data_IF_267885731527
#
_entry.id   IF_267885731527
#
_cell.length_a   1.000
_cell.length_b   1.000
_cell.length_c   1.000
_cell.angle_alpha   90.00
_cell.angle_beta   90.00
_cell.angle_gamma   90.00
#
_symmetry.space_group_name_H-M   'P 1'
#
loop_
_entity.id
_entity.type
_entity.pdbx_description
1 polymer ?
#
# COMPACT_ATOMS: atom_id res chain seq x y z
N UNK A 1 -4.04 6.99 -4.87
CA UNK A 1 -5.38 7.00 -4.58
C UNK A 1 -5.12 6.71 -3.05
N UNK A 2 -6.34 6.76 -2.43
CA UNK A 2 -6.09 6.98 -1.07
C UNK A 2 -6.65 5.56 -0.14
N UNK A 3 -5.70 5.13 0.95
CA UNK A 3 -6.39 4.29 1.55
C UNK A 3 -7.97 3.51 1.99
N UNK A 4 -8.79 4.51 1.92
CA UNK A 4 -10.00 4.56 2.02
C UNK A 4 -10.92 4.07 0.90
N UNK A 5 -10.65 4.40 -0.15
CA UNK A 5 -10.86 4.52 -2.25
C UNK A 5 -10.14 2.86 -2.02
N UNK A 6 -9.03 2.78 -2.32
CA UNK A 6 -8.51 1.55 -1.97
C UNK A 6 -9.22 0.07 -1.41
N UNK A 7 -9.27 0.56 -0.07
CA UNK A 7 -9.95 -0.65 0.67
C UNK A 7 -11.67 -0.70 0.31
N UNK A 8 -12.29 0.50 -0.49
CA UNK A 8 -13.49 0.59 -1.03
C UNK A 8 -13.79 -0.38 -2.23
N UNK A 9 -13.04 0.06 -2.84
CA UNK A 9 -12.31 -1.49 -4.46
C UNK A 9 -11.99 -2.64 -3.84
N UNK A 10 -11.08 -2.91 -3.02
CA UNK A 10 -10.29 -4.28 -2.46
C UNK A 10 -10.47 -4.74 -1.26
N UNK A 11 -11.89 -5.07 -0.76
CA UNK A 11 -12.30 -4.76 0.64
C UNK A 11 -11.60 -6.29 1.54
N UNK A 12 -10.78 -5.44 2.40
CA UNK A 12 -10.00 -7.00 3.21
C UNK A 12 -11.35 -8.16 4.00
N UNK A 13 -12.59 -7.77 3.54
CA UNK A 13 -13.66 -8.83 3.81
C UNK A 13 -13.16 -10.02 2.13
N UNK A 14 -13.24 -9.87 1.34
CA UNK A 14 -12.82 -10.24 0.26
C UNK A 14 -11.50 -10.45 -0.47
N UNK A 15 -10.45 -9.68 0.03
CA UNK A 15 -9.22 -9.81 -0.40
C UNK A 15 -8.19 -9.93 0.68
N UNK A 16 -7.23 -10.64 0.72
CA UNK A 16 -6.24 -10.58 1.31
C UNK A 16 -4.92 -9.74 1.06
N UNK A 17 -4.18 -9.14 1.66
CA UNK A 17 -3.47 -7.86 1.29
C UNK A 17 -1.62 -9.02 1.98
N UNK A 18 -1.26 -9.30 0.70
CA UNK A 18 0.17 -10.45 1.31
C UNK A 18 1.57 -9.36 0.45
N UNK A 19 2.06 -9.07 1.56
CA UNK A 19 3.49 -8.00 2.00
C UNK A 19 4.18 -9.13 0.49
N UNK A 20 4.64 -8.32 -0.03
CA UNK A 20 5.94 -8.44 -1.15
C UNK A 20 6.69 -8.40 -0.97
N UNK A 21 6.98 -6.91 -0.91
CA UNK A 21 8.46 -6.42 -0.70
C UNK A 21 8.03 -4.56 -0.36
N UNK A 22 9.44 -4.35 0.83
CA UNK A 22 9.02 -3.00 0.88
C UNK A 22 10.29 -2.84 0.68
N UNK A 23 10.32 -1.18 0.34
CA UNK A 23 11.56 -0.07 -0.39
C UNK A 23 12.10 1.16 0.80
N UNK A 24 12.50 1.31 1.13
CA UNK A 24 12.21 2.84 2.26
C UNK A 24 13.49 3.43 1.11
N UNK A 25 13.40 5.32 1.38
CA UNK A 25 14.17 5.77 0.43
C UNK A 25 13.99 6.77 1.16
N UNK A 26 15.49 7.85 0.97
CA UNK A 26 15.89 9.30 1.61
C UNK A 26 16.35 9.03 2.62
N UNK A 27 17.36 9.97 3.31
CA UNK A 27 18.71 9.90 3.95
C UNK A 27 17.96 9.65 5.31
N UNK A 28 16.77 9.47 5.73
CA UNK A 28 16.25 9.05 7.09
C UNK A 28 14.76 8.18 6.87
N UNK A 29 14.85 7.80 5.80
CA UNK A 29 13.76 6.93 5.47
C UNK A 29 12.06 7.79 5.74
N UNK A 30 12.36 8.96 4.75
CA UNK A 30 11.47 9.95 4.43
C UNK A 30 10.44 9.48 3.28
N UNK A 31 10.22 7.74 2.78
CA UNK A 31 9.67 7.47 1.49
C UNK A 31 9.19 6.34 1.84
N UNK A 32 8.37 5.51 1.89
CA UNK A 32 8.35 4.01 2.60
C UNK A 32 7.79 3.62 1.37
N UNK A 33 8.06 2.80 1.26
CA UNK A 33 7.11 2.00 -0.47
C UNK A 33 6.82 0.01 -0.16
N UNK A 34 5.70 -0.04 0.17
CA UNK A 34 5.57 -1.26 0.08
C UNK A 34 4.74 -1.66 -0.80
N UNK A 35 4.70 -3.31 -1.29
CA UNK A 35 4.36 -4.04 -2.74
C UNK A 35 3.31 -4.79 -1.66
N UNK A 36 2.18 -4.95 -2.01
CA UNK A 36 1.24 -5.89 -1.58
C UNK A 36 0.95 -6.55 -2.76
N UNK A 37 0.49 -7.63 -2.71
CA UNK A 37 -0.58 -8.64 -3.44
C UNK A 37 -1.36 -8.99 -3.41
N UNK A 38 -3.05 -8.18 -3.66
CA UNK A 38 -4.39 -8.51 -3.21
C UNK A 38 -4.55 -9.86 -3.59
N UNK A 39 -4.85 -10.97 -2.86
CA UNK A 39 -5.50 -11.72 -3.38
C UNK A 39 -6.87 -12.07 -2.76
N UNK A 40 -7.36 -12.74 -3.67
CA UNK A 40 -8.96 -13.13 -3.93
C UNK A 40 -9.20 -14.16 -2.59
N UNK A 41 -9.90 -14.32 -1.78
CA UNK A 41 -9.95 -15.28 -0.78
C UNK A 41 -11.06 -16.59 -1.29
N UNK A 42 -11.76 -15.69 -2.19
CA UNK A 42 -12.69 -16.95 -2.86
C UNK A 42 -11.95 -17.83 -3.74
N UNK A 43 -10.68 -17.64 -4.15
CA UNK A 43 -10.18 -18.13 -5.14
C UNK A 43 -8.94 -18.64 -4.90
N UNK A 44 -7.94 -18.15 -4.07
CA UNK A 44 -6.32 -18.08 -3.62
C UNK A 44 -5.85 -17.39 -4.58
N UNK A 45 -6.61 -16.59 -5.45
CA UNK A 45 -5.26 -15.89 -6.69
C UNK A 45 -5.06 -14.25 -6.36
N UNK A 46 -4.07 -14.21 -6.71
CA UNK A 46 -3.59 -12.56 -6.92
C UNK A 46 -4.09 -12.51 -8.04
N UNK A 47 -5.13 -11.07 -7.49
CA UNK A 47 -6.01 -10.50 -8.71
C UNK A 47 -5.26 -8.88 -8.89
N UNK A 48 -4.81 -8.92 -8.71
CA UNK A 48 -3.36 -7.44 -8.08
C UNK A 48 -2.70 -7.23 -7.49
N UNK A 49 -1.43 -6.62 -8.14
CA UNK A 49 -0.09 -6.38 -7.37
C UNK A 49 -0.27 -4.57 -7.08
N UNK A 50 -0.78 -3.99 -5.84
CA UNK A 50 -0.74 -2.48 -5.28
C UNK A 50 0.74 -2.69 -4.73
N UNK A 51 0.97 -0.97 -4.58
CA UNK A 51 1.75 -0.35 -4.25
C UNK A 51 1.65 0.83 -3.27
N UNK A 52 1.88 0.40 -2.00
CA UNK A 52 1.66 1.28 -0.94
C UNK A 52 2.83 2.24 -0.48
N UNK A 53 2.31 3.46 -1.39
CA UNK A 53 3.87 4.34 -0.81
C UNK A 53 3.30 5.56 0.62
N UNK A 54 3.89 5.52 1.51
CA UNK A 54 3.87 6.13 2.85
C UNK A 54 5.27 7.27 2.45
N UNK A 55 4.66 8.78 2.60
CA UNK A 55 5.38 9.61 2.34
C UNK A 55 5.82 10.36 3.89
N UNK A 56 6.52 10.90 4.68
CA UNK A 56 6.89 11.42 6.13
C UNK A 56 7.94 12.68 5.41
N UNK A 57 7.47 13.98 5.32
CA UNK A 57 7.86 15.34 5.29
C UNK A 57 8.20 15.54 6.74
N UNK A 58 9.46 16.12 6.88
CA UNK A 58 9.78 16.33 8.56
C UNK A 58 9.99 18.11 8.72
N UNK A 59 9.60 18.89 7.68
CA UNK A 59 8.86 19.96 7.92
C UNK A 59 8.33 20.97 6.96
N UNK A 60 7.02 20.65 7.43
CA UNK A 60 6.63 20.55 8.33
C UNK A 60 6.09 18.90 8.62
N UNK A 61 5.52 18.71 10.04
CA UNK A 61 5.80 16.76 9.94
C UNK A 61 4.24 16.90 9.48
N UNK A 62 4.30 16.00 8.29
CA UNK A 62 3.24 15.69 7.42
C UNK A 62 3.92 14.27 6.93
N UNK A 63 2.59 13.16 7.24
CA UNK A 63 2.58 11.95 6.87
C UNK A 63 1.13 11.61 5.63
N UNK A 64 1.65 11.31 4.43
CA UNK A 64 0.51 11.36 3.29
C UNK A 64 0.84 9.42 2.81
N UNK A 65 0.13 9.20 2.60
CA UNK A 65 -0.27 7.94 2.24
C UNK A 65 -1.05 7.82 0.98
N UNK A 66 -0.31 7.00 -0.19
CA UNK A 66 -1.19 6.80 -1.30
C UNK A 66 -0.84 5.26 -2.23
N UNK A 67 -1.59 4.70 -2.47
CA UNK A 67 -2.04 3.41 -3.30
C UNK A 67 -1.64 3.67 -4.92
N UNK A 68 -0.95 2.96 -5.55
CA UNK A 68 -0.66 2.99 -6.84
C UNK A 68 -0.99 1.44 -7.25
N UNK A 69 -1.98 1.13 -8.18
CA UNK A 69 -2.33 -0.06 -8.81
C UNK A 69 -2.16 -0.27 -10.27
#
# INVERSE_FOLDING_TARGET
MTDEDFRRNYPPEQYDYVHKSSRIKGSMGETEIDVYDIVSKETGKTVLTATYTEHTSHRPVKTTSSWDW
#
